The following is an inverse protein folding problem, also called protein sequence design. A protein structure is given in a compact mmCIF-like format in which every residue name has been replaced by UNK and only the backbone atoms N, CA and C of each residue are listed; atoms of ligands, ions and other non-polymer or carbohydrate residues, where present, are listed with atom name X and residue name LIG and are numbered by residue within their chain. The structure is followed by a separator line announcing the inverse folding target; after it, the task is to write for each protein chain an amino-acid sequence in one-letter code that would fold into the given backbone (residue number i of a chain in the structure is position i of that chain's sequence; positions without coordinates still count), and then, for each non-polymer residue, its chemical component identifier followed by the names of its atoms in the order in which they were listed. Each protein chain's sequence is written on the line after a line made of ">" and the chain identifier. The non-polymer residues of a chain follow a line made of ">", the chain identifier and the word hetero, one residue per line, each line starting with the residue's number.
data_IF_735186134478
#
_entry.id   IF_735186134478
#
_cell.length_a   1.000
_cell.length_b   1.000
_cell.length_c   1.000
_cell.angle_alpha   90.00
_cell.angle_beta   90.00
_cell.angle_gamma   90.00
#
_symmetry.space_group_name_H-M   'P 1'
#
loop_
_entity.id
_entity.type
_entity.pdbx_description
1 polymer ?
#
# COMPACT_ATOMS: atom_id res chain seq x y z
N UNK A 1 24.14 -34.50 10.64
CA UNK A 1 24.07 -34.12 12.12
C UNK A 1 23.54 -33.01 12.89
N UNK A 2 21.57 -33.36 13.39
CA UNK A 2 20.76 -32.60 13.53
C UNK A 2 20.59 -32.27 14.88
N UNK A 3 20.80 -30.81 16.33
CA UNK A 3 20.04 -31.53 17.47
C UNK A 3 18.57 -30.42 17.69
N UNK A 4 18.05 -31.33 18.56
CA UNK A 4 16.56 -30.70 18.80
C UNK A 4 16.80 -30.91 20.42
N UNK A 5 16.18 -29.49 21.05
CA UNK A 5 16.57 -28.95 22.07
C UNK A 5 15.07 -28.21 22.09
N UNK A 6 14.57 -27.78 23.62
CA UNK A 6 13.74 -27.02 23.77
C UNK A 6 13.86 -25.83 24.23
N UNK A 7 13.93 -24.85 23.44
CA UNK A 7 14.03 -23.29 24.03
C UNK A 7 12.85 -22.00 24.50
N UNK A 8 12.99 -21.79 25.37
CA UNK A 8 11.88 -20.26 25.74
C UNK A 8 12.11 -19.10 25.58
N UNK A 9 11.68 -18.27 24.96
CA UNK A 9 12.06 -16.97 24.23
C UNK A 9 10.84 -16.45 23.99
N UNK A 10 10.52 -15.41 23.83
CA UNK A 10 9.85 -14.10 23.50
C UNK A 10 9.19 -14.52 22.29
N UNK A 11 7.40 -14.79 22.41
CA UNK A 11 7.23 -14.97 21.13
C UNK A 11 5.94 -14.48 20.80
N UNK A 12 5.19 -13.71 19.10
CA UNK A 12 4.70 -12.82 19.34
C UNK A 12 3.51 -13.11 19.45
N UNK A 13 2.43 -12.99 19.72
CA UNK A 13 1.17 -13.52 19.96
C UNK A 13 -0.04 -12.56 19.95
N UNK A 14 -1.31 -12.50 19.06
CA UNK A 14 -2.39 -11.77 18.63
C UNK A 14 -2.97 -11.01 20.43
N UNK A 15 -2.39 -9.74 19.98
CA UNK A 15 -2.78 -8.79 21.24
C UNK A 15 -4.45 -9.15 21.95
N UNK A 16 -5.29 -9.53 20.94
CA UNK A 16 -6.92 -9.81 22.02
C UNK A 16 -7.03 -11.13 21.75
N UNK A 17 -6.67 -11.75 20.67
CA UNK A 17 -7.36 -13.55 20.66
C UNK A 17 -5.93 -14.12 21.95
N UNK A 18 -4.76 -13.75 22.40
CA UNK A 18 -3.57 -14.11 23.17
C UNK A 18 -2.89 -15.95 22.02
N UNK A 19 -3.14 -15.69 20.81
CA UNK A 19 -3.03 -16.58 20.04
C UNK A 19 -1.51 -16.60 19.42
N UNK A 20 -0.58 -17.63 19.36
CA UNK A 20 0.43 -17.00 18.55
C UNK A 20 0.34 -16.88 16.88
N UNK A 21 1.06 -16.09 16.58
CA UNK A 21 1.13 -15.26 15.29
C UNK A 21 2.29 -15.62 14.33
N UNK A 22 1.78 -15.77 12.90
CA UNK A 22 3.34 -16.12 12.11
C UNK A 22 3.64 -15.08 11.25
N UNK A 23 4.49 -15.12 10.48
CA UNK A 23 5.06 -14.46 9.15
C UNK A 23 4.29 -15.07 7.50
N UNK A 24 3.53 -14.58 7.24
CA UNK A 24 3.24 -14.56 5.89
C UNK A 24 3.09 -13.69 5.23
N UNK A 25 3.67 -14.34 3.56
CA UNK A 25 3.72 -13.45 2.49
C UNK A 25 1.91 -13.04 1.87
N UNK A 26 1.97 -11.55 1.53
CA UNK A 26 0.93 -11.74 0.97
C UNK A 26 0.66 -10.52 -0.35
N UNK A 27 -0.08 -10.79 -1.22
CA UNK A 27 0.28 -9.54 -2.58
C UNK A 27 -0.28 -8.28 -1.56
N UNK A 28 0.62 -7.54 -2.12
CA UNK A 28 -0.13 -6.23 -1.51
C UNK A 28 1.00 -4.67 -2.47
N UNK A 29 0.53 -3.95 -2.62
CA UNK A 29 0.39 -2.57 -3.35
C UNK A 29 1.35 -1.46 -2.84
N UNK A 30 2.68 -1.55 -3.64
CA UNK A 30 3.58 -0.51 -3.51
C UNK A 30 4.07 0.57 -4.15
N UNK A 31 4.51 2.01 -3.72
CA UNK A 31 5.06 2.84 -4.19
C UNK A 31 6.40 2.44 -3.83
N UNK A 32 7.43 2.72 -5.32
CA UNK A 32 8.55 1.96 -5.40
C UNK A 32 8.94 4.24 -4.78
N UNK A 33 10.18 3.70 -3.89
CA UNK A 33 10.67 5.05 -2.98
C UNK A 33 12.12 5.20 -3.91
N UNK A 34 12.84 4.18 -4.21
CA UNK A 34 14.05 4.15 -5.31
C UNK A 34 14.34 4.00 -6.06
N UNK A 35 15.01 5.04 -6.98
CA UNK A 35 14.90 5.05 -8.52
C UNK A 35 14.57 5.71 -9.61
N UNK A 36 13.36 6.25 -8.81
CA UNK A 36 12.48 6.73 -9.79
C UNK A 36 12.51 8.25 -9.51
N UNK A 37 13.52 8.84 -8.65
CA UNK A 37 13.57 10.51 -8.23
C UNK A 37 12.63 10.57 -6.81
N UNK A 38 11.87 9.63 -6.29
CA UNK A 38 11.04 10.16 -5.62
C UNK A 38 11.67 10.59 -4.04
N UNK A 39 12.21 9.68 -3.82
CA UNK A 39 13.15 9.56 -2.55
C UNK A 39 14.41 10.90 -2.74
N UNK A 40 14.47 10.84 -3.64
CA UNK A 40 16.14 11.42 -3.92
C UNK A 40 15.38 13.43 -3.60
N UNK A 41 14.16 13.67 -4.63
CA UNK A 41 13.32 14.62 -4.27
C UNK A 41 13.08 14.98 -2.96
N UNK A 42 12.30 14.25 -2.15
CA UNK A 42 12.39 14.21 -0.86
C UNK A 42 13.14 14.70 -0.06
N UNK A 43 14.51 14.06 -0.26
CA UNK A 43 15.80 14.45 0.66
C UNK A 43 16.21 15.45 0.53
N UNK A 44 16.06 16.43 -1.11
CA UNK A 44 16.28 17.35 -1.33
C UNK A 44 15.57 18.69 -0.73
N UNK A 45 14.74 18.61 -0.49
CA UNK A 45 13.23 19.51 -0.61
C UNK A 45 13.44 19.61 1.32
N UNK A 46 13.78 18.18 2.06
CA UNK A 46 14.28 18.46 3.45
C UNK A 46 15.52 19.05 3.72
N UNK A 47 16.31 19.12 3.13
CA UNK A 47 17.81 19.47 2.82
C UNK A 47 17.69 21.06 2.43
N UNK A 48 16.94 21.83 1.59
CA UNK A 48 17.16 22.86 1.15
C UNK A 48 15.99 24.24 1.33
N UNK A 49 14.96 23.31 1.45
CA UNK A 49 13.35 24.04 1.25
C UNK A 49 12.95 24.03 2.30
N UNK A 50 13.09 23.34 3.07
CA UNK A 50 11.93 23.36 4.44
C UNK A 50 12.57 23.85 5.68
N UNK A 51 12.12 24.90 6.35
CA UNK A 51 11.98 25.47 7.53
C UNK A 51 11.68 25.15 8.67
N UNK A 52 12.70 24.47 9.68
CA UNK A 52 12.36 23.58 10.67
C UNK A 52 11.83 24.32 12.04
N UNK A 53 11.15 24.25 12.60
CA UNK A 53 11.07 24.72 13.35
C UNK A 53 10.40 23.52 15.08
N UNK A 54 11.12 22.80 15.96
CA UNK A 54 12.16 23.36 16.22
C UNK A 54 13.36 22.71 15.13
N UNK A 55 15.04 23.03 14.90
CA UNK A 55 15.54 22.68 14.17
C UNK A 55 16.31 21.65 13.81
N UNK A 56 16.02 20.91 15.39
CA UNK A 56 16.15 19.04 15.24
C UNK A 56 15.37 18.31 14.75
N UNK A 57 14.22 18.64 14.08
CA UNK A 57 13.39 18.25 13.51
C UNK A 57 13.67 18.01 12.00
N UNK A 58 14.60 18.91 11.41
CA UNK A 58 15.41 18.25 10.16
C UNK A 58 16.28 16.88 10.50
N UNK A 59 17.25 17.03 11.13
CA UNK A 59 17.67 15.38 11.39
C UNK A 59 16.94 14.41 11.40
N UNK A 60 15.63 14.24 12.32
CA UNK A 60 14.81 13.52 12.32
C UNK A 60 13.86 12.86 11.29
N UNK A 61 14.00 13.61 10.54
CA UNK A 61 12.97 13.91 9.05
C UNK A 61 14.42 13.24 8.03
N UNK A 62 15.36 13.90 7.58
CA UNK A 62 16.39 12.95 7.16
C UNK A 62 16.68 11.87 7.38
N UNK A 63 17.10 11.63 8.80
CA UNK A 63 17.28 10.19 9.11
C UNK A 63 15.98 8.83 8.67
N UNK A 64 14.73 9.49 8.67
CA UNK A 64 13.98 8.56 7.94
C UNK A 64 13.70 8.25 6.86
N UNK A 65 14.29 9.19 6.33
CA UNK A 65 14.37 9.43 4.46
C UNK A 65 15.38 8.59 4.03
N UNK A 66 16.56 8.33 5.02
CA UNK A 66 17.92 8.19 4.16
C UNK A 66 17.96 6.94 3.63
N UNK A 67 16.99 5.63 4.65
CA UNK A 67 17.15 4.29 4.04
C UNK A 67 15.50 3.74 4.14
N UNK A 68 14.64 4.64 3.45
CA UNK A 68 13.30 4.50 3.61
C UNK A 68 13.08 3.15 2.74
N UNK A 69 12.43 1.96 2.89
CA UNK A 69 12.02 0.91 2.20
C UNK A 69 10.70 1.47 0.76
N UNK A 70 10.47 0.35 0.48
CA UNK A 70 9.31 0.94 -0.55
C UNK A 70 7.52 0.95 -0.31
N UNK A 71 7.30 1.90 -0.23
CA UNK A 71 5.97 2.31 0.08
C UNK A 71 4.52 1.55 0.34
N UNK A 72 4.35 0.57 1.45
CA UNK A 72 3.38 -0.38 1.44
C UNK A 72 2.26 0.47 1.78
N UNK A 73 1.55 0.57 0.70
CA UNK A 73 -0.14 1.70 0.53
C UNK A 73 -1.31 0.55 0.86
N UNK A 74 -1.52 -0.38 0.47
CA UNK A 74 -2.17 -1.32 0.75
C UNK A 74 -2.76 -1.97 2.29
N UNK A 75 -4.30 -1.38 2.67
CA UNK A 75 -4.74 -2.46 4.01
C UNK A 75 -5.66 -3.65 3.68
N UNK A 76 -5.94 -4.21 4.25
CA UNK A 76 -6.86 -5.14 4.21
C UNK A 76 -7.97 -4.39 5.63
N UNK A 77 -8.89 -3.74 4.72
CA UNK A 77 -9.58 -2.69 5.70
C UNK A 77 -10.24 -2.32 5.21
N UNK A 78 -11.77 -2.46 5.54
CA UNK A 78 -13.09 -2.11 5.00
C UNK A 78 -13.29 -0.54 5.30
N UNK A 79 -12.77 0.63 5.87
CA UNK A 79 -12.61 2.02 6.03
C UNK A 79 -11.39 2.71 5.30
N UNK A 80 -11.67 3.34 4.66
CA UNK A 80 -10.76 4.18 3.92
C UNK A 80 -10.91 4.35 2.35
N UNK A 81 -9.98 5.04 1.90
CA UNK A 81 -9.99 5.38 -0.07
C UNK A 81 -9.69 3.97 -0.26
N UNK A 82 -10.61 3.53 -1.43
CA UNK A 82 -10.61 2.36 -2.02
C UNK A 82 -9.17 2.28 -2.93
N UNK A 83 -8.26 1.58 -3.19
CA UNK A 83 -7.54 1.10 -4.59
C UNK A 83 -8.29 0.60 -5.86
N UNK A 84 -8.86 1.82 -6.69
CA UNK A 84 -9.87 1.45 -7.94
C UNK A 84 -9.08 0.94 -8.87
N UNK A 85 -8.61 -0.69 -8.70
CA UNK A 85 -7.59 -1.14 -9.83
C UNK A 85 -8.74 -2.57 -9.95
N UNK A 86 -8.48 -2.88 -11.49
CA UNK A 86 -9.24 -4.57 -11.47
C UNK A 86 -7.72 -5.42 -12.11
N UNK A 87 -7.83 -6.28 -11.31
CA UNK A 87 -7.23 -7.48 -11.97
C UNK A 87 -7.57 -8.46 -12.53
N UNK A 88 -6.91 -9.44 -13.13
CA UNK A 88 -7.57 -10.99 -13.61
C UNK A 88 -7.51 -11.83 -12.66
N UNK A 89 -8.40 -12.60 -12.39
CA UNK A 89 -8.53 -13.51 -11.27
C UNK A 89 -7.14 -14.70 -11.16
N UNK A 90 -6.88 -14.85 -12.35
CA UNK A 90 -5.94 -16.32 -12.36
C UNK A 90 -4.04 -15.76 -12.21
N UNK A 91 -4.42 -14.45 -13.29
CA UNK A 91 -2.81 -14.16 -13.36
C UNK A 91 -2.43 -13.01 -12.51
N UNK A 92 -3.18 -12.39 -12.01
CA UNK A 92 -3.02 -10.94 -11.34
C UNK A 92 -2.67 -9.79 -11.75
N UNK A 93 -2.55 -9.95 -13.14
CA UNK A 93 -2.04 -8.98 -14.40
C UNK A 93 -3.04 -7.97 -14.20
N UNK A 94 -2.58 -6.64 -14.06
CA UNK A 94 -3.56 -5.42 -14.12
C UNK A 94 -4.16 -5.23 -15.50
N UNK A 95 -5.56 -4.82 -15.69
CA UNK A 95 -6.22 -4.61 -16.67
C UNK A 95 -5.58 -3.44 -17.56
N UNK A 96 -5.80 -3.80 -19.09
CA UNK A 96 -5.06 -3.36 -20.01
C UNK A 96 -5.51 -1.48 -19.86
N UNK A 97 -6.37 -1.22 -19.87
CA UNK A 97 -6.99 -0.46 -20.14
C UNK A 97 -7.60 0.73 -18.07
N UNK A 98 -6.29 0.21 -17.23
CA UNK A 98 -6.22 0.65 -15.90
C UNK A 98 -6.30 2.06 -15.98
N UNK A 99 -5.84 2.76 -16.72
CA UNK A 99 -5.77 4.15 -16.38
C UNK A 99 -6.81 4.72 -17.03
N UNK A 100 -7.53 4.78 -17.64
CA UNK A 100 -9.19 5.14 -18.66
C UNK A 100 -9.77 4.68 -17.30
N UNK A 101 -9.97 2.97 -16.73
CA UNK A 101 -11.38 2.97 -15.63
C UNK A 101 -10.75 3.57 -14.60
N UNK A 102 -9.44 3.38 -13.90
CA UNK A 102 -8.92 4.71 -12.95
C UNK A 102 -9.87 6.29 -12.78
N UNK A 103 -9.64 7.27 -14.65
CA UNK A 103 -10.21 8.23 -14.57
C UNK A 103 -11.52 8.11 -14.28
N UNK A 104 -11.90 7.15 -15.01
CA UNK A 104 -14.27 6.77 -14.86
C UNK A 104 -14.39 6.70 -13.58
N UNK A 105 -13.73 6.48 -12.56
CA UNK A 105 -14.02 5.76 -11.06
C UNK A 105 -13.64 7.06 -10.66
N UNK A 106 -12.73 7.55 -10.87
CA UNK A 106 -12.51 8.75 -9.52
C UNK A 106 -13.61 9.67 -9.86
N UNK A 107 -14.17 9.94 -11.13
CA UNK A 107 -15.18 10.65 -11.76
C UNK A 107 -16.31 10.71 -11.34
N UNK A 108 -16.47 9.24 -11.04
CA UNK A 108 -17.64 8.63 -10.04
C UNK A 108 -17.45 8.87 -8.92
N UNK A 109 -16.12 8.64 -7.80
CA UNK A 109 -15.99 9.41 -6.63
C UNK A 109 -16.29 10.63 -5.75
N UNK A 110 -16.06 11.40 -7.43
CA UNK A 110 -15.38 12.46 -7.60
C UNK A 110 -17.76 12.81 -6.82
N UNK A 111 -18.65 12.37 -8.01
CA UNK A 111 -20.02 12.79 -7.50
C UNK A 111 -20.91 11.95 -6.54
N UNK A 112 -20.09 10.75 -6.54
CA UNK A 112 -20.97 9.50 -5.20
C UNK A 112 -20.22 9.41 -3.92
N UNK A 113 -19.19 9.92 -3.91
CA UNK A 113 -18.04 9.77 -2.76
C UNK A 113 -17.62 8.25 -2.92
N UNK A 114 -17.15 8.34 -1.85
CA UNK A 114 -16.48 6.97 -2.20
C UNK A 114 -17.08 5.30 -2.03
N UNK A 115 -18.64 5.22 -1.87
CA UNK A 115 -19.51 4.45 -1.89
C UNK A 115 -19.91 3.70 -3.61
N UNK A 116 -19.47 5.13 -4.34
CA UNK A 116 -19.35 5.00 -5.62
C UNK A 116 -18.54 3.64 -6.19
N UNK A 117 -18.08 3.20 -5.28
CA UNK A 117 -17.10 2.08 -5.77
C UNK A 117 -17.37 1.03 -5.44
N UNK A 118 -18.29 0.80 -3.93
CA UNK A 118 -18.20 -0.51 -3.15
C UNK A 118 -19.58 -0.67 -4.43
N UNK A 119 -20.63 0.22 -4.58
CA UNK A 119 -21.93 -0.02 -5.10
C UNK A 119 -21.50 -0.56 -6.57
N UNK A 120 -21.01 -0.03 -7.12
CA UNK A 120 -20.04 -0.58 -8.57
C UNK A 120 -20.32 -2.02 -8.80
N UNK A 121 -21.72 -2.11 -9.93
CA UNK A 121 -21.15 -3.85 -10.46
C UNK A 121 -19.73 -3.46 -11.66
N UNK A 122 -18.85 -4.44 -11.70
CA UNK A 122 -17.94 -4.45 -12.13
C UNK A 122 -18.57 -4.61 -13.75
N UNK A 123 -19.34 -5.29 -14.49
CA UNK A 123 -19.53 -5.48 -15.47
C UNK A 123 -20.29 -4.07 -16.25
N UNK A 124 -20.40 -2.98 -15.40
CA UNK A 124 -20.83 -1.93 -16.05
C UNK A 124 -19.42 -1.38 -16.51
N UNK A 125 -18.29 -1.31 -16.46
CA UNK A 125 -16.91 -0.77 -16.71
C UNK A 125 -16.33 -2.16 -17.74
N UNK A 126 -16.42 -3.30 -17.10
CA UNK A 126 -15.74 -3.92 -17.64
C UNK A 126 -16.28 -5.22 -18.73
N UNK A 127 -17.46 -4.93 -18.71
CA UNK A 127 -18.45 -5.89 -20.08
C UNK A 127 -18.41 -7.20 -19.58
N UNK A 128 -18.20 -8.22 -20.34
CA UNK A 128 -17.94 -9.54 -20.81
C UNK A 128 -16.54 -10.04 -20.04
N UNK A 129 -15.86 -9.32 -19.89
CA UNK A 129 -14.41 -9.27 -18.87
C UNK A 129 -14.04 -9.23 -17.74
N UNK A 130 -15.36 -8.79 -17.43
CA UNK A 130 -15.87 -8.67 -15.68
C UNK A 130 -16.22 -10.24 -15.35
N UNK A 131 -16.08 -11.39 -15.73
CA UNK A 131 -16.00 -12.68 -15.76
C UNK A 131 -14.37 -13.45 -15.46
N UNK A 132 -13.72 -12.54 -16.01
CA UNK A 132 -12.07 -13.44 -15.85
C UNK A 132 -11.37 -12.86 -14.58
#
# INVERSE_FOLDING_TARGET
>A
LVHKARLEHSYPHCWRHKTPVIYRATPQWFIRMQGEGLLETARQEVETSIQFTPTWGKNRLAAMLEDRPDWCISRQRNWGVPITVFVHQETSQLHPDTQQLFETIAQRIEQGGINAWFDLDPAELLGEDAAD
#
